data_IF_614648010976
#
_entry.id   IF_614648010976
#
_cell.length_a   1.000
_cell.length_b   1.000
_cell.length_c   1.000
_cell.angle_alpha   90.00
_cell.angle_beta   90.00
_cell.angle_gamma   90.00
#
_symmetry.space_group_name_H-M   'P 1'
#
loop_
_entity.id
_entity.type
_entity.pdbx_description
1 polymer ?
#
# COMPACT_ATOMS: atom_id res chain seq x y z
N UNK A 1 13.48 -4.34 -16.50
CA UNK A 1 14.26 -5.76 -15.78
C UNK A 1 14.41 -6.70 -16.16
N UNK A 2 13.18 -7.27 -16.64
CA UNK A 2 13.33 -8.64 -17.31
C UNK A 2 14.07 -8.77 -18.26
N UNK A 3 14.10 -8.01 -19.29
CA UNK A 3 14.59 -7.82 -20.76
C UNK A 3 16.33 -7.78 -20.01
N UNK A 4 16.22 -6.85 -19.62
CA UNK A 4 17.74 -6.71 -18.91
C UNK A 4 18.50 -7.94 -18.06
N UNK A 5 18.07 -8.62 -17.60
CA UNK A 5 18.22 -9.66 -17.36
C UNK A 5 18.12 -11.05 -18.87
N UNK A 6 18.04 -10.83 -19.69
CA UNK A 6 17.78 -11.65 -20.90
C UNK A 6 16.79 -12.24 -21.35
N UNK A 7 15.43 -12.04 -20.36
CA UNK A 7 14.53 -12.70 -21.11
C UNK A 7 14.10 -12.36 -22.13
N UNK A 8 12.97 -13.23 -22.78
CA UNK A 8 13.00 -12.97 -24.33
C UNK A 8 12.05 -11.44 -23.81
N UNK A 9 11.78 -10.80 -25.45
CA UNK A 9 10.52 -9.13 -25.40
C UNK A 9 9.41 -9.96 -24.83
N UNK A 10 9.04 -10.61 -25.56
CA UNK A 10 7.40 -11.64 -25.49
C UNK A 10 6.83 -11.66 -24.11
N UNK A 11 7.60 -12.32 -23.69
CA UNK A 11 7.22 -13.35 -22.42
C UNK A 11 7.76 -12.20 -20.93
N UNK A 12 8.81 -11.03 -21.25
CA UNK A 12 8.84 -9.85 -20.33
C UNK A 12 7.86 -9.22 -20.50
N UNK A 13 7.18 -9.14 -21.88
CA UNK A 13 5.48 -8.27 -22.12
C UNK A 13 5.10 -8.59 -20.92
N UNK A 14 4.54 -10.23 -20.98
CA UNK A 14 3.26 -10.58 -20.32
C UNK A 14 3.81 -10.54 -18.85
N UNK A 15 5.29 -11.13 -18.55
CA UNK A 15 5.10 -11.11 -17.09
C UNK A 15 4.53 -9.34 -16.22
N UNK A 16 5.44 -8.41 -17.43
CA UNK A 16 4.89 -7.03 -16.88
C UNK A 16 3.71 -7.02 -16.84
N UNK A 17 2.78 -7.21 -17.59
CA UNK A 17 1.09 -7.15 -17.84
C UNK A 17 0.80 -7.62 -16.25
N UNK A 18 1.37 -8.45 -16.00
CA UNK A 18 1.42 -9.47 -14.69
C UNK A 18 1.47 -8.17 -13.38
N UNK A 19 2.82 -7.84 -13.98
CA UNK A 19 3.09 -7.01 -12.50
C UNK A 19 2.65 -5.47 -12.46
N UNK A 20 1.79 -4.90 -13.54
CA UNK A 20 0.90 -3.78 -13.70
C UNK A 20 -0.24 -4.22 -13.10
N UNK A 21 -1.20 -5.24 -13.41
CA UNK A 21 -3.02 -5.30 -13.19
C UNK A 21 -2.38 -6.45 -12.06
N UNK A 22 -1.64 -6.84 -11.23
CA UNK A 22 -1.88 -7.85 -10.30
C UNK A 22 -3.05 -7.11 -9.11
N UNK A 23 -3.17 -7.68 -8.17
CA UNK A 23 -4.15 -7.77 -7.23
C UNK A 23 -4.03 -6.26 -6.13
N UNK A 24 -2.48 -5.95 -6.07
CA UNK A 24 -1.87 -4.65 -5.45
C UNK A 24 -2.05 -3.50 -5.72
N UNK A 25 -1.84 -3.54 -7.27
CA UNK A 25 -2.18 -1.78 -8.25
C UNK A 25 -3.61 -2.05 -8.34
N UNK A 26 -4.46 -3.21 -8.46
CA UNK A 26 -5.48 -2.75 -8.58
C UNK A 26 -6.28 -1.99 -7.39
N UNK A 27 -5.95 -2.71 -6.07
CA UNK A 27 -6.63 -2.46 -4.98
C UNK A 27 -6.04 -0.54 -4.68
N UNK A 28 -4.76 -0.75 -4.65
CA UNK A 28 -3.87 0.47 -3.79
C UNK A 28 -3.90 1.40 -5.03
N UNK A 29 -3.71 1.52 -6.79
CA UNK A 29 -4.42 2.52 -7.35
C UNK A 29 -5.23 3.39 -7.43
N UNK A 30 -6.16 3.02 -7.07
CA UNK A 30 -7.42 3.85 -6.83
C UNK A 30 -7.45 4.39 -5.08
N UNK A 31 -7.27 3.44 -4.38
CA UNK A 31 -7.25 3.90 -2.55
C UNK A 31 -6.15 5.39 -2.41
N UNK A 32 -5.19 4.69 -2.64
CA UNK A 32 -3.37 5.08 -2.67
C UNK A 32 -2.36 5.17 -3.53
N UNK A 33 -2.78 5.83 -4.75
CA UNK A 33 -2.01 5.37 -5.85
C UNK A 33 -0.49 5.95 -5.57
N UNK A 34 -0.18 6.39 -4.44
CA UNK A 34 1.54 6.57 -4.06
C UNK A 34 2.10 5.96 -3.31
N UNK A 35 1.23 4.25 -2.97
CA UNK A 35 1.45 2.76 -2.41
C UNK A 35 2.36 2.11 -4.18
N UNK A 36 1.83 2.55 -5.21
CA UNK A 36 2.25 1.71 -5.78
C UNK A 36 3.75 2.58 -6.90
N UNK A 37 4.13 3.34 -6.29
CA UNK A 37 5.11 4.14 -6.56
C UNK A 37 6.47 3.22 -6.38
N UNK A 38 6.00 2.49 -5.03
CA UNK A 38 6.96 1.76 -4.68
C UNK A 38 7.41 0.53 -5.74
N UNK A 39 5.84 -0.05 -6.42
CA UNK A 39 6.74 -1.29 -7.73
C UNK A 39 7.34 -0.74 -8.44
N UNK A 40 7.04 0.82 -8.89
CA UNK A 40 7.70 1.41 -10.32
C UNK A 40 9.45 1.38 -9.92
N UNK A 41 10.01 1.75 -8.81
CA UNK A 41 10.87 2.04 -7.92
C UNK A 41 11.83 1.21 -7.69
N UNK A 42 11.07 -0.22 -7.39
CA UNK A 42 12.04 -1.14 -7.14
C UNK A 42 12.79 -2.26 -8.52
N UNK A 43 11.90 -2.24 -9.51
CA UNK A 43 12.20 -2.77 -10.82
C UNK A 43 13.96 -1.64 -11.21
N UNK A 44 13.49 -0.49 -11.26
CA UNK A 44 14.23 1.16 -11.37
C UNK A 44 15.71 0.69 -10.41
N UNK A 45 15.39 0.36 -9.48
CA UNK A 45 16.92 0.15 -8.03
C UNK A 45 17.60 -1.21 -8.40
N UNK A 46 16.68 -2.32 -8.82
CA UNK A 46 17.13 -3.57 -9.10
C UNK A 46 18.27 -3.37 -10.67
N UNK A 47 18.13 -2.79 -11.39
CA UNK A 47 18.87 -2.50 -12.51
C UNK A 47 19.88 -1.89 -12.40
N UNK A 48 19.52 -0.72 -11.39
CA UNK A 48 20.60 0.71 -10.82
C UNK A 48 21.91 -0.37 -9.89
N UNK A 49 21.84 -1.85 -9.17
CA UNK A 49 22.17 -2.32 -8.32
C UNK A 49 22.85 -3.45 -9.29
N UNK A 50 22.25 -4.07 -10.60
CA UNK A 50 23.16 -4.69 -11.13
C UNK A 50 24.15 -4.25 -12.01
N UNK A 51 23.94 -2.51 -12.67
CA UNK A 51 24.87 -1.98 -13.52
C UNK A 51 25.85 -1.87 -12.31
N UNK A 52 25.75 -1.52 -10.83
CA UNK A 52 27.57 -0.95 -9.92
C UNK A 52 28.01 -2.23 -9.98
N UNK A 53 27.22 -3.52 -10.14
CA UNK A 53 27.90 -5.04 -9.89
C UNK A 53 28.71 -5.30 -11.46
N UNK A 54 27.81 -5.03 -12.23
CA UNK A 54 28.80 -4.66 -13.52
C UNK A 54 30.03 -3.81 -13.91
N UNK A 55 30.18 -3.29 -12.86
CA UNK A 55 31.01 -1.69 -13.11
C UNK A 55 31.13 -0.63 -14.07
N UNK A 56 29.45 -0.41 -14.33
CA UNK A 56 29.11 0.73 -15.07
C UNK A 56 28.81 1.85 -14.32
N UNK A 57 27.88 2.78 -15.28
CA UNK A 57 27.76 3.80 -14.47
C UNK A 57 26.92 3.89 -13.46
N UNK A 58 27.03 4.39 -12.11
CA UNK A 58 26.05 3.93 -10.66
C UNK A 58 25.68 4.98 -10.99
N UNK A 59 24.88 6.03 -11.85
CA UNK A 59 24.17 7.04 -11.53
C UNK A 59 22.49 6.81 -11.46
N UNK A 60 22.68 5.29 -12.63
CA UNK A 60 21.28 5.00 -12.16
C UNK A 60 20.55 4.33 -11.10
N UNK A 61 21.51 3.65 -10.09
CA UNK A 61 21.20 3.58 -9.14
C UNK A 61 20.91 4.78 -8.36
N UNK A 62 21.72 6.01 -7.95
CA UNK A 62 21.55 7.05 -7.52
C UNK A 62 20.40 8.05 -7.40
N UNK A 63 20.17 7.73 -8.87
CA UNK A 63 18.84 8.23 -9.47
C UNK A 63 17.51 8.05 -8.69
N UNK A 64 17.59 6.32 -9.48
CA UNK A 64 16.75 5.71 -8.95
C UNK A 64 16.37 5.74 -7.29
N UNK A 65 17.35 5.73 -6.72
CA UNK A 65 17.03 5.67 -4.71
C UNK A 65 16.70 7.14 -4.36
N UNK A 66 17.50 8.15 -5.06
CA UNK A 66 16.91 9.57 -5.20
C UNK A 66 15.68 9.86 -5.44
N UNK A 67 14.97 9.54 -6.60
CA UNK A 67 13.66 9.38 -6.97
C UNK A 67 12.92 8.99 -6.00
N UNK A 68 13.04 7.60 -5.16
CA UNK A 68 12.48 7.16 -4.34
C UNK A 68 12.10 7.22 -3.01
N UNK A 69 13.34 7.89 -2.65
CA UNK A 69 13.05 8.94 -1.70
C UNK A 69 12.45 9.94 -1.18
N UNK A 70 12.56 10.82 -2.34
CA UNK A 70 11.15 12.08 -2.96
C UNK A 70 9.68 11.72 -2.93
N UNK A 71 10.07 10.76 -3.49
CA UNK A 71 8.90 10.18 -3.95
C UNK A 71 7.39 9.59 -2.71
N UNK A 72 8.08 9.47 -1.83
CA UNK A 72 7.08 8.69 -0.34
C UNK A 72 8.47 7.88 0.17
N UNK A 73 8.51 8.75 1.51
CA UNK A 73 9.65 8.67 2.86
C UNK A 73 9.31 6.75 3.12
N UNK A 74 8.00 6.40 3.56
CA UNK A 74 7.59 5.61 3.84
C UNK A 74 7.86 4.09 2.88
N UNK A 75 7.57 3.95 1.59
CA UNK A 75 7.82 3.68 1.05
C UNK A 75 9.55 3.18 0.89
N UNK A 76 10.37 4.62 0.48
CA UNK A 76 11.73 4.46 0.87
C UNK A 76 12.52 3.81 1.64
N UNK A 77 11.90 4.10 2.87
CA UNK A 77 12.09 2.89 4.14
C UNK A 77 12.06 1.42 3.64
N UNK A 78 10.90 0.78 3.32
CA UNK A 78 10.34 -0.61 2.20
C UNK A 78 11.81 -0.57 1.20
N UNK A 79 11.80 0.43 0.78
CA UNK A 79 12.25 -0.36 -0.62
C UNK A 79 14.42 -0.28 0.14
N UNK A 80 14.48 0.45 0.71
CA UNK A 80 16.20 0.48 1.57
C UNK A 80 16.30 -0.73 1.91
N UNK A 81 15.24 -1.48 3.06
CA UNK A 81 15.56 -2.82 3.44
C UNK A 81 15.53 -4.00 1.84
N UNK A 82 14.90 -3.79 1.20
CA UNK A 82 15.08 -4.75 0.01
C UNK A 82 15.68 -4.46 -1.07
N UNK A 83 16.03 -3.42 -0.88
CA UNK A 83 17.44 -3.23 -2.22
C UNK A 83 18.40 -3.98 -1.52
N UNK A 84 18.82 -3.34 -0.17
CA UNK A 84 19.53 -4.47 0.69
C UNK A 84 19.85 -5.87 0.40
N UNK A 85 18.64 -6.70 0.50
CA UNK A 85 17.81 -8.01 0.25
C UNK A 85 18.60 -8.43 -1.06
N UNK A 86 18.11 -7.72 -2.42
CA UNK A 86 18.14 -8.08 -3.55
C UNK A 86 20.00 -7.75 -3.73
N UNK A 87 20.49 -6.70 -3.17
CA UNK A 87 22.40 -6.57 -3.03
C UNK A 87 22.88 -7.71 -2.74
N UNK A 88 22.51 -8.18 -1.61
CA UNK A 88 23.01 -9.68 -1.35
C UNK A 88 22.97 -10.68 -1.66
N UNK A 89 21.74 -11.02 -2.55
CA UNK A 89 21.49 -11.95 -3.79
C UNK A 89 22.15 -11.69 -5.14
N UNK A 90 22.57 -10.82 -5.02
CA UNK A 90 22.92 -10.03 -6.76
C UNK A 90 24.73 -10.43 -6.27
N UNK A 91 25.16 -10.20 -4.97
CA UNK A 91 26.59 -10.40 -4.76
C UNK A 91 27.04 -12.29 -5.18
N UNK A 92 25.79 -13.04 -4.81
CA UNK A 92 26.20 -14.32 -4.73
C UNK A 92 25.81 -15.10 -5.88
N UNK A 93 24.95 -14.18 -6.88
CA UNK A 93 24.90 -14.27 -8.52
C UNK A 93 26.16 -13.71 -9.12
N UNK A 94 27.06 -13.18 -8.63
CA UNK A 94 28.69 -12.39 -9.82
C UNK A 94 29.44 -13.23 -8.89
N UNK A 95 29.37 -13.43 -7.47
CA UNK A 95 30.76 -14.10 -6.81
C UNK A 95 30.92 -15.25 -6.62
N UNK A 96 29.82 -15.70 -6.47
CA UNK A 96 30.10 -17.18 -6.37
C UNK A 96 30.33 -18.13 -5.44
N UNK A 97 31.08 -16.79 -4.60
CA UNK A 97 31.91 -17.52 -3.42
C UNK A 97 32.14 -16.43 -2.41
N UNK A 98 31.67 -16.74 -1.06
CA UNK A 98 31.91 -15.88 0.38
C UNK A 98 33.23 -15.31 0.28
N UNK A 99 33.69 -13.89 0.47
CA UNK A 99 35.46 -13.66 0.68
C UNK A 99 34.53 -12.35 1.37
N UNK A 100 35.35 -11.96 2.91
CA UNK A 100 34.88 -10.68 3.68
C UNK A 100 35.10 -9.67 3.21
N UNK A 101 36.66 -9.40 2.26
CA UNK A 101 37.12 -8.62 2.01
C UNK A 101 36.52 -7.63 0.68
N UNK A 102 35.62 -9.17 -0.06
CA UNK A 102 35.35 -8.29 -1.22
C UNK A 102 33.66 -8.07 -0.55
N UNK A 103 33.60 -8.54 -0.11
CA UNK A 103 31.68 -8.11 0.83
C UNK A 103 32.24 -6.44 1.37
N UNK A 104 33.23 -6.31 1.91
CA UNK A 104 33.41 -5.19 3.05
C UNK A 104 33.43 -3.94 1.75
N UNK A 105 33.95 -3.96 0.24
CA UNK A 105 34.36 -3.38 -0.51
C UNK A 105 33.04 -3.29 -1.17
N UNK A 106 31.85 -3.98 -1.28
CA UNK A 106 30.59 -4.21 -2.05
C UNK A 106 30.02 -3.03 -1.47
N UNK A 107 29.94 -3.54 0.40
CA UNK A 107 28.87 -2.67 1.21
C UNK A 107 28.98 -1.34 1.26
N UNK A 108 30.95 -1.01 1.09
CA UNK A 108 30.89 0.70 1.21
C UNK A 108 30.76 0.99 -0.05
N UNK A 109 30.91 0.70 -1.34
CA UNK A 109 30.66 1.17 -2.31
C UNK A 109 29.33 1.64 -2.41
N UNK A 110 28.31 0.60 -1.85
CA UNK A 110 26.99 0.62 -2.24
C UNK A 110 26.56 1.87 -1.26
N UNK A 111 27.08 1.79 0.03
CA UNK A 111 26.52 2.66 1.00
C UNK A 111 27.05 4.03 0.40
N UNK A 112 27.91 4.55 -0.21
CA UNK A 112 28.53 5.35 -0.52
C UNK A 112 27.54 5.95 -1.46
N UNK A 113 27.64 5.42 -2.47
CA UNK A 113 26.27 5.55 -3.68
C UNK A 113 25.01 6.34 -3.40
N UNK A 114 24.74 4.88 -2.14
CA UNK A 114 23.39 5.49 -1.21
C UNK A 114 23.19 6.75 -0.27
N UNK A 115 24.44 7.28 -0.14
CA UNK A 115 24.39 8.61 0.96
C UNK A 115 24.12 9.88 -0.43
N UNK A 116 24.89 9.42 -1.00
CA UNK A 116 24.94 10.32 -2.18
C UNK A 116 23.72 10.56 -2.55
N UNK A 117 22.78 9.75 -2.68
CA UNK A 117 21.62 9.24 -3.07
C UNK A 117 20.45 9.96 -2.60
N UNK A 118 20.76 10.17 -1.10
CA UNK A 118 19.93 10.54 0.26
C UNK A 118 20.04 11.69 0.26
N UNK A 119 21.19 12.30 -0.03
CA UNK A 119 21.78 13.66 -0.01
C UNK A 119 21.27 14.69 -0.76
N UNK A 120 21.04 13.94 -2.25
CA UNK A 120 20.37 14.35 -3.49
C UNK A 120 19.04 14.86 -2.88
N UNK A 121 18.24 13.86 -2.04
CA UNK A 121 16.87 14.16 -1.63
C UNK A 121 16.87 14.94 -0.23
N UNK A 122 17.61 15.50 0.08
CA UNK A 122 17.47 15.73 1.61
C UNK A 122 17.21 17.21 1.63
N UNK A 123 16.29 17.75 0.96
CA UNK A 123 15.55 18.89 0.63
C UNK A 123 14.00 18.63 1.15
N UNK A 124 13.76 17.42 1.05
CA UNK A 124 12.20 16.54 0.93
C UNK A 124 12.83 15.77 2.57
N UNK A 125 13.84 15.12 2.31
CA UNK A 125 13.69 14.10 3.56
C UNK A 125 14.02 14.47 4.68
N UNK A 126 14.48 15.64 5.19
CA UNK A 126 14.87 16.16 6.45
C UNK A 126 13.49 16.85 6.67
N UNK A 127 12.54 17.63 6.37
CA UNK A 127 11.51 18.29 6.82
C UNK A 127 10.86 16.36 7.53
N UNK A 128 10.67 15.75 6.07
CA UNK A 128 10.17 14.80 6.92
C UNK A 128 10.53 13.89 8.04
N UNK A 129 11.61 13.64 8.07
CA UNK A 129 12.48 12.85 9.15
C UNK A 129 11.97 13.39 10.21
N UNK A 130 12.20 14.63 10.25
CA UNK A 130 11.62 15.55 11.66
C UNK A 130 10.49 15.66 11.98
N UNK A 131 9.23 16.27 11.22
CA UNK A 131 7.92 15.38 11.52
C UNK A 131 7.66 14.16 11.97
N UNK A 132 8.44 13.27 11.84
CA UNK A 132 7.99 11.48 11.82
C UNK A 132 8.64 11.39 13.14
N UNK A 133 9.98 11.73 13.76
CA UNK A 133 10.44 11.88 15.28
C UNK A 133 9.59 12.75 15.87
N UNK A 134 9.14 13.54 15.27
CA UNK A 134 8.29 14.76 16.52
C UNK A 134 6.85 13.78 16.68
N UNK A 135 6.30 13.26 15.77
CA UNK A 135 5.13 12.53 16.07
C UNK A 135 5.04 11.67 16.98
N UNK A 136 3.52 11.68 17.91
CA UNK A 136 3.32 11.01 18.89
C UNK A 136 3.41 9.05 18.84
N UNK A 137 3.33 9.07 17.23
CA UNK A 137 3.11 7.57 16.65
C UNK A 137 4.21 6.51 17.00
N UNK A 138 5.75 7.15 17.17
CA UNK A 138 6.99 6.32 17.69
C UNK A 138 7.11 6.03 18.66
N UNK A 139 6.23 6.25 19.82
CA UNK A 139 5.90 5.90 21.26
C UNK A 139 4.90 4.96 21.54
N UNK A 140 4.12 4.34 20.66
CA UNK A 140 3.36 3.18 20.83
C UNK A 140 3.49 2.11 20.22
N UNK A 141 4.38 0.92 20.99
CA UNK A 141 5.11 -0.02 20.70
C UNK A 141 3.72 -0.95 20.86
N UNK A 142 3.14 -1.58 19.62
CA UNK A 142 2.34 -2.69 19.55
C UNK A 142 3.09 -4.04 20.05
N UNK A 143 2.50 -4.94 20.40
CA UNK A 143 2.97 -6.68 21.33
C UNK A 143 3.74 -7.13 20.04
N UNK A 144 5.04 -7.25 20.16
CA UNK A 144 5.38 -7.94 19.20
C UNK A 144 5.51 -9.64 19.32
N UNK A 145 4.66 -10.01 18.16
CA UNK A 145 4.76 -11.27 18.15
C UNK A 145 5.24 -11.35 16.94
N UNK A 146 6.13 -13.12 17.43
CA UNK A 146 6.87 -13.79 15.79
C UNK A 146 6.23 -14.12 14.96
N UNK A 147 4.98 -14.53 15.28
CA UNK A 147 4.27 -14.94 14.02
C UNK A 147 2.91 -14.66 13.96
N UNK A 148 2.15 -14.89 13.47
CA UNK A 148 0.60 -14.75 13.15
C UNK A 148 -0.15 -15.42 14.14
N UNK A 149 -1.37 -14.71 15.02
CA UNK A 149 -1.97 -15.58 16.17
C UNK A 149 -3.13 -16.82 14.93
N UNK A 150 -3.23 -15.91 13.94
CA UNK A 150 -4.78 -16.69 13.08
C UNK A 150 -4.00 -18.11 12.27
N UNK A 151 -3.68 -18.37 12.28
CA UNK A 151 -3.87 -19.71 11.33
C UNK A 151 -4.43 -19.36 10.05
N UNK A 152 -5.36 -19.30 9.60
CA UNK A 152 -5.88 -18.49 8.27
C UNK A 152 -5.06 -17.50 7.83
N UNK A 153 -4.38 -16.88 8.17
CA UNK A 153 -3.24 -15.64 7.41
C UNK A 153 -2.32 -16.53 6.79
N UNK A 154 -1.85 -17.86 6.98
CA UNK A 154 -0.83 -19.16 6.68
C UNK A 154 -1.87 -19.58 5.06
N UNK A 155 -2.93 -19.73 5.19
CA UNK A 155 -3.60 -20.56 4.33
C UNK A 155 -4.01 -19.66 3.10
N UNK A 156 -4.28 -18.15 4.02
CA UNK A 156 -4.35 -17.04 2.73
C UNK A 156 -3.05 -16.77 1.88
N UNK A 157 -2.20 -16.76 2.41
CA UNK A 157 -0.55 -16.82 2.01
C UNK A 157 -0.59 -17.66 1.14
N UNK A 158 -0.95 -18.85 0.60
CA UNK A 158 -1.45 -19.90 -0.54
C UNK A 158 -2.14 -19.42 -1.15
N UNK A 159 -3.72 -19.50 -0.60
CA UNK A 159 -4.57 -19.18 -1.62
C UNK A 159 -4.67 -17.59 -2.30
N UNK A 160 -3.98 -16.82 -1.31
CA UNK A 160 -3.97 -15.26 -2.20
C UNK A 160 -3.35 -14.98 -3.97
N UNK A 161 -2.77 -16.15 -4.23
CA UNK A 161 -2.62 -16.15 -5.41
C UNK A 161 -3.32 -15.94 -6.18
N UNK A 162 -4.17 -16.39 -5.98
CA UNK A 162 -5.80 -16.57 -7.08
C UNK A 162 -6.65 -15.87 -6.26
N UNK A 163 -6.74 -15.26 -5.04
CA UNK A 163 -8.30 -14.29 -4.57
C UNK A 163 -7.54 -12.78 -4.69
N UNK A 164 -8.51 -11.91 -5.29
CA UNK A 164 -8.41 -10.45 -4.98
C UNK A 164 -8.68 -9.76 -4.13
N UNK A 165 -9.06 -10.52 -3.04
CA UNK A 165 -9.34 -10.02 -1.53
C UNK A 165 -8.69 -9.26 -0.98
N UNK A 166 -8.85 -8.34 -0.01
CA UNK A 166 -8.11 -8.21 1.34
C UNK A 166 -8.30 -8.82 2.03
N UNK A 167 -7.60 -9.94 2.62
CA UNK A 167 -7.06 -11.27 3.31
C UNK A 167 -6.16 -10.46 3.94
N UNK A 168 -6.66 -10.04 5.33
CA UNK A 168 -5.85 -9.71 6.06
C UNK A 168 -4.22 -9.03 6.09
N UNK A 169 -4.83 -8.27 5.37
CA UNK A 169 -3.82 -7.19 4.57
C UNK A 169 -2.65 -8.51 3.40
N UNK A 170 -2.99 -9.01 3.21
CA UNK A 170 -2.46 -9.73 1.59
C UNK A 170 -3.42 -9.28 0.25
N UNK A 171 -2.42 -8.52 -0.64
CA UNK A 171 -3.32 -8.52 -1.67
C UNK A 171 -2.46 -9.14 -3.07
N UNK A 172 -3.00 -9.95 -3.46
CA UNK A 172 -1.61 -10.51 -4.60
C UNK A 172 -2.40 -10.67 -5.86
N UNK A 173 -3.39 -11.78 -5.80
CA UNK A 173 -4.47 -11.34 -7.27
C UNK A 173 -3.64 -11.32 -8.92
N UNK A 174 -2.73 -12.65 -8.79
CA UNK A 174 -1.95 -12.71 -9.81
C UNK A 174 -2.64 -13.19 -10.94
N UNK A 175 -2.25 -12.71 -12.19
CA UNK A 175 -2.84 -13.51 -13.60
C UNK A 175 -2.46 -15.08 -13.75
N UNK A 176 -3.57 -15.62 -14.75
CA UNK A 176 -3.97 -16.91 -14.97
C UNK A 176 -2.38 -17.97 -14.80
N UNK A 177 -0.99 -17.39 -15.47
CA UNK A 177 0.13 -17.96 -15.66
C UNK A 177 0.79 -17.76 -14.64
N UNK A 178 0.63 -17.49 -13.27
CA UNK A 178 1.34 -17.26 -12.20
C UNK A 178 1.70 -18.97 -11.67
N UNK A 179 0.64 -19.37 -11.40
CA UNK A 179 0.80 -20.40 -10.35
C UNK A 179 1.25 -21.65 -11.41
N UNK A 180 1.28 -22.20 -12.37
CA UNK A 180 1.69 -22.99 -13.33
C UNK A 180 3.30 -22.70 -13.75
N UNK A 181 3.60 -21.44 -13.94
CA UNK A 181 4.98 -20.77 -13.85
C UNK A 181 5.48 -20.92 -12.33
N UNK A 182 5.29 -20.84 -11.45
CA UNK A 182 6.16 -21.12 -10.41
C UNK A 182 6.08 -22.29 -10.04
N UNK A 183 5.12 -23.34 -10.09
CA UNK A 183 5.34 -24.93 -10.13
C UNK A 183 6.20 -25.48 -11.09
N UNK A 184 6.40 -24.77 -12.37
CA UNK A 184 7.24 -25.17 -13.60
C UNK A 184 8.63 -24.68 -13.12
N UNK A 185 9.12 -23.78 -12.14
CA UNK A 185 9.69 -22.82 -12.01
C UNK A 185 10.74 -24.54 -10.86
N UNK A 186 10.13 -24.65 -9.80
CA UNK A 186 10.34 -25.75 -8.82
C UNK A 186 10.57 -27.19 -9.37
N UNK A 187 9.79 -27.39 -10.55
CA UNK A 187 9.92 -28.76 -11.08
C UNK A 187 11.44 -28.59 -11.95
N UNK A 188 12.16 -27.53 -12.67
CA UNK A 188 13.35 -27.67 -13.00
C UNK A 188 14.46 -27.63 -11.78
N UNK A 189 14.93 -29.38 -11.25
CA UNK A 189 15.62 -29.45 -10.10
C UNK A 189 17.29 -28.24 -10.32
N UNK A 190 17.89 -28.23 -11.29
CA UNK A 190 19.31 -27.16 -10.79
C UNK A 190 19.06 -26.28 -11.54
N UNK A 191 18.12 -25.33 -12.02
CA UNK A 191 18.19 -24.14 -12.67
C UNK A 191 17.30 -23.55 -11.69
N UNK A 192 17.77 -22.05 -11.84
CA UNK A 192 17.43 -20.32 -10.97
C UNK A 192 17.38 -20.46 -9.70
N UNK A 193 18.01 -21.49 -9.46
CA UNK A 193 18.53 -21.31 -7.33
C UNK A 193 18.37 -20.52 -7.13
N UNK A 194 18.77 -18.97 -7.89
CA UNK A 194 18.69 -18.19 -6.75
C UNK A 194 17.05 -17.70 -6.87
N UNK A 195 16.44 -17.34 -7.69
CA UNK A 195 15.30 -16.95 -7.82
C UNK A 195 14.45 -17.70 -7.12
N UNK A 196 14.09 -19.69 -7.10
CA UNK A 196 14.11 -20.00 -5.86
C UNK A 196 14.50 -19.98 -4.51
N UNK A 197 15.58 -19.24 -4.04
CA UNK A 197 15.76 -18.86 -3.02
C UNK A 197 15.10 -17.21 -2.75
N UNK A 198 14.98 -16.88 -3.64
CA UNK A 198 13.74 -15.27 -3.49
C UNK A 198 12.49 -15.89 -3.03
N UNK A 199 12.21 -16.86 -3.46
CA UNK A 199 10.96 -17.01 -3.18
C UNK A 199 10.79 -17.92 -1.65
N UNK A 200 11.86 -18.47 -1.65
CA UNK A 200 12.29 -19.00 0.37
C UNK A 200 12.08 -17.81 1.12
N UNK A 201 13.09 -17.01 0.78
CA UNK A 201 13.02 -15.46 1.53
C UNK A 201 11.70 -14.71 1.73
N UNK A 202 11.21 -15.03 0.56
CA UNK A 202 9.72 -13.89 0.37
C UNK A 202 8.69 -14.63 1.22
N UNK A 203 8.56 -15.72 1.38
CA UNK A 203 7.67 -16.27 1.81
C UNK A 203 8.15 -16.89 3.77
N UNK A 204 9.15 -16.84 3.73
CA UNK A 204 9.99 -16.51 5.43
C UNK A 204 9.22 -15.41 5.63
N UNK A 205 10.03 -14.07 5.21
CA UNK A 205 9.63 -12.70 5.45
C UNK A 205 8.06 -12.57 5.61
N UNK A 206 7.60 -12.95 4.68
CA UNK A 206 5.55 -12.77 4.82
C UNK A 206 4.70 -13.61 6.29
N UNK A 207 5.54 -14.68 6.24
CA UNK A 207 5.15 -15.64 7.40
C UNK A 207 5.19 -14.85 8.91
N UNK A 208 6.43 -14.04 8.90
CA UNK A 208 6.79 -13.84 10.33
C UNK A 208 6.06 -12.12 10.32
N UNK A 209 5.29 -12.73 11.55
CA UNK A 209 4.39 -10.83 11.81
C UNK A 209 5.48 -9.93 11.87
N UNK A 210 6.31 -10.36 12.83
CA UNK A 210 7.96 -9.32 13.35
C UNK A 210 8.27 -8.33 11.96
N UNK A 211 8.63 -9.23 10.81
CA UNK A 211 8.71 -8.15 10.02
C UNK A 211 7.97 -7.65 9.15
N UNK A 212 6.86 -7.55 9.48
CA UNK A 212 6.03 -6.52 9.22
C UNK A 212 5.23 -5.54 10.51
N UNK A 213 6.78 -5.75 11.32
CA UNK A 213 6.67 -4.36 12.33
C UNK A 213 8.37 -3.84 11.75
N UNK A 214 8.61 -4.76 11.67
CA UNK A 214 10.41 -3.75 11.03
C UNK A 214 9.68 -3.28 9.72
N UNK A 215 9.49 -3.91 8.62
CA UNK A 215 8.43 -2.88 7.27
C UNK A 215 7.65 -1.86 7.87
N UNK A 216 7.38 -1.85 8.75
CA UNK A 216 6.35 -0.77 9.18
C UNK A 216 7.22 0.33 10.51
N UNK A 217 8.03 0.59 10.31
CA UNK A 217 8.67 1.05 11.19
C UNK A 217 9.10 0.69 12.83
N UNK A 218 8.87 -0.43 12.65
CA UNK A 218 8.78 -1.28 14.44
C UNK A 218 7.71 -0.54 15.08
N UNK A 219 6.64 0.10 14.47
CA UNK A 219 4.88 0.37 14.58
C UNK A 219 3.82 -1.13 14.57
N UNK A 220 2.88 -1.13 14.17
CA UNK A 220 1.97 -1.93 14.26
C UNK A 220 2.51 -2.87 12.67
N UNK A 221 2.25 -4.40 13.02
CA UNK A 221 2.72 -5.35 11.40
C UNK A 221 1.93 -4.58 10.55
N UNK A 222 2.39 -4.50 9.18
CA UNK A 222 1.72 -4.08 8.22
C UNK A 222 2.61 -4.63 6.98
N UNK A 223 2.00 -5.52 6.31
CA UNK A 223 2.14 -6.10 4.91
C UNK A 223 1.82 -5.40 3.61
N UNK A 224 2.29 -3.98 3.71
CA UNK A 224 2.02 -3.25 2.48
C UNK A 224 3.80 -3.56 1.74
N UNK A 225 4.51 -4.43 1.93
CA UNK A 225 5.81 -4.69 1.36
C UNK A 225 5.52 -6.29 0.98
N UNK A 226 4.31 -6.92 0.63
CA UNK A 226 3.80 -8.07 -0.26
C UNK A 226 3.84 -7.70 -1.00
N UNK A 227 4.11 -6.69 -1.80
CA UNK A 227 4.49 -6.41 -3.43
C UNK A 227 5.39 -6.87 -3.80
N UNK A 228 6.63 -7.42 -3.09
CA UNK A 228 7.64 -8.03 -3.48
C UNK A 228 7.73 -9.63 -4.16
N UNK A 229 6.21 -9.94 -3.83
CA UNK A 229 6.24 -11.48 -4.44
C UNK A 229 5.71 -11.33 -5.89
N UNK A 230 5.06 -10.15 -6.11
CA UNK A 230 4.93 -9.56 -7.32
C UNK A 230 5.26 -9.55 -8.53
N UNK A 231 6.85 -8.81 -7.97
CA UNK A 231 7.95 -8.72 -8.76
C UNK A 231 8.88 -10.20 -9.29
N UNK A 232 8.59 -11.08 -7.74
CA UNK A 232 9.34 -12.67 -8.29
C UNK A 232 8.45 -13.40 -9.26
N UNK A 233 7.22 -12.93 -8.88
CA UNK A 233 6.21 -14.29 -10.20
C UNK A 233 6.00 -13.53 -11.20
N UNK A 234 6.11 -12.40 -11.58
CA UNK A 234 6.37 -11.51 -12.91
C UNK A 234 7.18 -11.83 -13.64
N UNK A 235 8.82 -12.23 -13.12
CA UNK A 235 9.37 -12.38 -13.96
C UNK A 235 9.84 -13.66 -13.59
N UNK A 236 9.29 -14.54 -12.88
CA UNK A 236 9.13 -15.80 -12.97
C UNK A 236 7.95 -16.43 -14.10
N UNK A 237 6.99 -15.30 -14.65
CA UNK A 237 6.25 -16.02 -15.45
C UNK A 237 7.17 -15.49 -17.16
N UNK A 238 7.56 -14.14 -16.81
CA UNK A 238 8.76 -13.60 -17.77
C UNK A 238 9.35 -14.76 -18.55
N UNK A 239 10.30 -15.96 -17.50
CA UNK A 239 11.40 -16.47 -17.36
C UNK A 239 10.92 -18.12 -17.92
N UNK A 240 9.67 -18.07 -17.35
CA UNK A 240 9.16 -19.60 -17.59
C UNK A 240 8.23 -19.90 -19.03
N UNK A 241 7.56 -18.84 -19.21
CA UNK A 241 6.41 -18.80 -20.45
C UNK A 241 6.74 -19.36 -21.73
N UNK A 242 8.20 -19.27 -22.24
CA UNK A 242 9.16 -20.02 -23.17
C UNK A 242 8.65 -21.83 -22.93
N UNK A 243 9.22 -22.06 -22.00
CA UNK A 243 9.34 -23.71 -21.25
C UNK A 243 8.30 -24.45 -21.78
N UNK A 244 6.84 -23.43 -21.62
CA UNK A 244 5.33 -24.09 -21.83
C UNK A 244 5.66 -25.14 -23.04
N UNK A 245 6.10 -24.16 -23.85
CA UNK A 245 6.11 -25.00 -25.81
C UNK A 245 6.50 -26.09 -25.34
N UNK A 246 8.21 -26.24 -24.62
CA UNK A 246 9.46 -27.07 -24.44
C UNK A 246 9.32 -27.93 -23.83
N UNK A 247 8.00 -28.91 -22.97
CA UNK A 247 7.63 -29.37 -21.79
C UNK A 247 7.68 -30.85 -22.41
N UNK A 248 7.81 -31.67 -21.73
CA UNK A 248 7.87 -33.07 -21.93
C UNK A 248 6.64 -33.94 -22.02
N UNK A 249 6.13 -34.43 -21.87
CA UNK A 249 4.23 -35.37 -21.75
C UNK A 249 4.56 -35.68 -19.69
N UNK A 250 5.79 -35.98 -19.47
CA UNK A 250 5.84 -36.38 -17.79
C UNK A 250 5.67 -35.26 -17.16
N UNK A 251 6.48 -33.86 -17.62
CA UNK A 251 6.27 -32.63 -16.88
C UNK A 251 5.05 -32.01 -17.26
N UNK A 252 4.45 -31.91 -18.09
CA UNK A 252 3.23 -31.90 -18.27
C UNK A 252 2.47 -32.11 -17.62
N UNK A 253 2.41 -33.68 -17.41
CA UNK A 253 1.15 -34.16 -16.19
C UNK A 253 1.78 -34.12 -14.94
N UNK A 254 2.74 -33.56 -14.40
CA UNK A 254 3.26 -33.30 -13.28
C UNK A 254 2.48 -32.00 -12.74
N UNK A 255 2.77 -31.23 -13.78
CA UNK A 255 2.53 -29.75 -13.53
C UNK A 255 0.94 -29.74 -13.68
N UNK A 256 0.21 -30.96 -14.15
CA UNK A 256 -1.22 -30.78 -13.78
C UNK A 256 -1.35 -31.10 -12.96
N UNK A 257 -0.79 -32.05 -12.75
CA UNK A 257 -1.42 -32.76 -11.09
C UNK A 257 -1.49 -31.65 -9.67
N UNK A 258 -0.05 -31.23 -9.47
CA UNK A 258 0.26 -30.02 -8.78
C UNK A 258 -0.84 -29.16 -9.09
N UNK A 259 -1.19 -28.64 -10.11
CA UNK A 259 -2.19 -27.56 -10.33
C UNK A 259 -3.40 -27.67 -9.90
N UNK A 260 -3.66 -28.77 -10.13
CA UNK A 260 -5.21 -29.31 -9.61
C UNK A 260 -5.51 -29.40 -8.33
N UNK A 261 -4.19 -30.07 -7.91
CA UNK A 261 -3.77 -30.66 -6.42
C UNK A 261 -3.88 -28.54 -5.48
N UNK A 262 -3.50 -28.34 -5.80
CA UNK A 262 -3.79 -26.85 -5.77
C UNK A 262 -4.82 -26.16 -5.44
N UNK A 263 -5.60 -25.93 -6.53
CA UNK A 263 -7.46 -25.91 -6.87
C UNK A 263 -7.78 -26.86 -5.49
N UNK A 264 -7.60 -27.96 -5.38
CA UNK A 264 -8.47 -29.02 -4.66
C UNK A 264 -8.27 -28.46 -2.71
N UNK A 265 -6.68 -27.62 -2.79
CA UNK A 265 -6.56 -27.41 -1.66
C UNK A 265 -7.02 -26.54 -1.34
N UNK A 266 -7.09 -25.29 -2.35
CA UNK A 266 -7.92 -23.93 -2.10
C UNK A 266 -9.28 -24.15 -1.94
N UNK A 267 -10.14 -24.96 -2.69
CA UNK A 267 -11.44 -25.36 -2.66
C UNK A 267 -11.42 -26.06 -1.32
N UNK A 268 -11.09 -26.92 -0.73
CA UNK A 268 -11.13 -27.59 0.61
C UNK A 268 -11.28 -26.24 1.89
N UNK A 269 -10.14 -25.27 1.62
CA UNK A 269 -9.99 -24.16 2.61
C UNK A 269 -11.16 -22.95 1.91
N UNK A 270 -11.94 -23.09 1.47
CA UNK A 270 -13.07 -21.76 0.89
C UNK A 270 -13.83 -21.41 2.27
N UNK A 271 -13.44 -21.94 3.73
CA UNK A 271 -14.32 -21.23 4.45
C UNK A 271 -13.52 -20.29 5.10
N UNK A 272 -11.97 -20.81 4.52
CA UNK A 272 -10.80 -19.44 5.07
C UNK A 272 -10.11 -18.50 3.77
N UNK A 273 -10.58 -19.12 2.56
CA UNK A 273 -10.16 -18.15 1.33
C UNK A 273 -11.35 -17.69 0.30
N UNK A 274 -11.82 -16.93 -0.01
CA UNK A 274 -12.86 -16.67 -1.13
C UNK A 274 -12.43 -16.99 -2.34
N UNK A 275 -12.49 -18.43 -2.60
CA UNK A 275 -11.81 -19.04 -3.86
C UNK A 275 -12.61 -17.98 -4.92
N UNK A 276 -12.32 -17.28 -5.65
CA UNK A 276 -13.71 -17.03 -6.74
C UNK A 276 -13.28 -17.70 -8.04
N UNK A 277 -14.70 -18.15 -8.14
CA UNK A 277 -14.92 -19.22 -9.27
C UNK A 277 -13.44 -18.71 -10.71
N UNK A 278 -13.28 -17.56 -10.86
CA UNK A 278 -12.54 -16.72 -11.82
C UNK A 278 -11.23 -17.51 -11.62
N UNK A 279 -10.35 -17.85 -10.15
CA UNK A 279 -8.97 -17.77 -10.12
C UNK A 279 -9.08 -19.38 -10.59
N UNK A 280 -10.45 -20.26 -10.47
CA UNK A 280 -10.04 -21.72 -10.61
C UNK A 280 -9.96 -21.64 -12.11
N UNK A 281 -10.93 -21.13 -13.17
CA UNK A 281 -11.01 -20.89 -14.40
C UNK A 281 -9.50 -20.60 -15.00
N UNK A 282 -9.04 -19.40 -14.43
CA UNK A 282 -8.02 -19.40 -14.73
C UNK A 282 -6.38 -20.40 -14.71
N UNK A 283 -6.71 -21.22 -13.78
CA UNK A 283 -5.82 -22.17 -13.79
C UNK A 283 -5.71 -23.79 -14.81
N UNK A 284 -7.23 -23.73 -14.82
CA UNK A 284 -7.64 -24.48 -15.97
C UNK A 284 -7.47 -24.00 -17.22
N UNK A 285 -8.24 -22.98 -17.72
CA UNK A 285 -7.42 -22.29 -19.16
C UNK A 285 -5.86 -22.56 -19.16
N UNK A 286 -4.96 -22.05 -18.47
CA UNK A 286 -4.04 -22.48 -18.19
C UNK A 286 -3.30 -23.95 -18.70
N UNK A 287 -4.01 -24.68 -18.06
CA UNK A 287 -3.64 -26.39 -18.26
C UNK A 287 -3.73 -26.59 -19.60
N UNK A 288 -5.34 -25.98 -20.12
CA UNK A 288 -5.09 -26.28 -21.72
C UNK A 288 -4.54 -25.24 -22.46
N UNK A 289 -4.22 -24.34 -22.07
CA UNK A 289 -3.37 -23.81 -22.86
C UNK A 289 -1.75 -24.89 -23.15
N UNK A 290 -1.13 -25.24 -21.94
CA UNK A 290 0.33 -25.78 -21.83
C UNK A 290 -0.24 -27.43 -23.02
N UNK A 291 -1.45 -27.62 -22.96
CA UNK A 291 -1.38 -28.89 -23.73
C UNK A 291 -1.60 -28.62 -25.00
N UNK A 292 -2.04 -27.20 -25.45
CA UNK A 292 -2.67 -26.74 -26.45
C UNK A 292 -1.53 -26.38 -27.15
N UNK A 293 -0.63 -25.18 -26.33
CA UNK A 293 0.03 -24.58 -27.08
C UNK A 293 1.42 -25.46 -28.05
N UNK A 294 1.63 -27.09 -28.41
CA UNK A 294 2.62 -27.52 -28.52
C UNK A 294 1.77 -27.91 -30.10
N UNK A 295 0.46 -27.70 -29.90
CA UNK A 295 -0.28 -28.26 -31.36
C UNK A 295 -0.15 -27.54 -32.13
N UNK A 296 0.06 -26.19 -31.62
CA UNK A 296 -0.38 -24.90 -32.21
C UNK A 296 1.45 -24.46 -33.23
N UNK A 297 1.33 -24.74 -34.37
CA UNK A 297 2.96 -24.80 -35.10
C UNK A 297 3.16 -23.30 -35.49
N UNK A 298 2.21 -22.18 -35.65
CA UNK A 298 2.41 -20.79 -36.42
C UNK A 298 2.67 -20.15 -34.46
N UNK A 299 3.90 -19.47 -34.41
CA UNK A 299 4.57 -19.05 -33.09
C UNK A 299 3.47 -17.94 -32.88
N UNK A 300 3.19 -16.55 -34.30
CA UNK A 300 2.24 -15.47 -33.92
C UNK A 300 0.89 -16.04 -33.21
N UNK A 301 0.30 -16.93 -33.89
CA UNK A 301 -0.61 -17.27 -33.03
C UNK A 301 -0.63 -17.90 -31.71
N UNK A 302 0.43 -18.72 -31.39
CA UNK A 302 0.53 -18.37 -30.21
C UNK A 302 0.94 -17.76 -29.24
N UNK A 303 1.66 -16.85 -29.79
CA UNK A 303 1.77 -15.49 -29.04
C UNK A 303 0.51 -14.51 -28.79
N UNK A 304 -0.37 -14.64 -30.07
CA UNK A 304 -2.05 -14.10 -29.99
C UNK A 304 -2.96 -14.83 -28.80
N UNK A 305 -3.25 -16.01 -28.73
CA UNK A 305 -3.33 -16.78 -27.89
C UNK A 305 -2.94 -16.35 -26.73
N UNK A 306 -1.76 -16.47 -25.51
CA UNK A 306 -1.50 -16.23 -24.50
C UNK A 306 -1.69 -14.50 -24.32
N UNK A 307 -1.97 -13.59 -25.27
CA UNK A 307 -2.08 -12.34 -25.18
C UNK A 307 -3.86 -12.14 -24.28
N UNK A 308 -3.89 -12.96 -25.40
CA UNK A 308 -5.71 -12.51 -25.24
C UNK A 308 -6.31 -13.19 -23.83
N UNK A 309 -5.72 -14.44 -23.66
CA UNK A 309 -6.16 -15.37 -22.28
C UNK A 309 -5.59 -13.82 -20.92
N UNK A 310 -4.03 -13.70 -21.12
CA UNK A 310 -3.57 -12.13 -20.47
C UNK A 310 -4.78 -11.27 -20.38
N UNK A 311 -5.02 -10.51 -21.13
CA UNK A 311 -6.08 -9.33 -21.57
C UNK A 311 -7.63 -10.26 -20.84
N UNK A 312 -7.87 -10.89 -21.12
CA UNK A 312 -8.84 -11.87 -20.46
C UNK A 312 -8.76 -11.71 -18.71
N UNK A 313 -7.86 -12.08 -18.27
CA UNK A 313 -7.33 -12.20 -16.91
C UNK A 313 -7.22 -11.21 -16.71
N UNK A 314 -6.95 -9.80 -17.34
CA UNK A 314 -6.66 -8.70 -16.51
C UNK A 314 -8.40 -7.69 -16.61
N UNK A 315 -9.06 -8.26 -17.89
CA UNK A 315 -10.14 -7.60 -17.46
C UNK A 315 -11.22 -8.23 -16.60
N UNK A 316 -10.85 -9.71 -16.02
CA UNK A 316 -11.66 -10.85 -14.69
C UNK A 316 -11.24 -9.48 -13.42
N UNK A 317 -9.94 -9.98 -13.47
CA UNK A 317 -9.15 -8.83 -11.95
C UNK A 317 -9.83 -7.84 -11.69
N UNK A 318 -9.87 -7.11 -13.08
CA UNK A 318 -10.78 -5.45 -12.92
C UNK A 318 -12.11 -5.60 -12.64
N UNK A 319 -12.66 -6.64 -13.69
CA UNK A 319 -14.29 -6.70 -13.18
C UNK A 319 -14.76 -7.18 -11.48
N UNK A 320 -13.54 -7.93 -11.18
CA UNK A 320 -13.63 -8.31 -9.50
C UNK A 320 -13.35 -7.10 -8.54
N UNK A 321 -12.60 -6.26 -8.91
CA UNK A 321 -12.42 -4.88 -8.13
C UNK A 321 -13.11 -3.85 -8.06
N UNK A 322 -13.49 -3.66 -9.60
CA UNK A 322 -14.56 -2.41 -9.53
C UNK A 322 -15.80 -2.67 -10.24
N UNK A 323 -16.04 -3.80 -10.68
CA UNK A 323 -17.61 -4.05 -11.00
C UNK A 323 -18.50 -3.82 -9.63
N UNK A 324 -19.77 -3.02 -9.58
CA UNK A 324 -20.74 -3.17 -8.91
C UNK A 324 -21.63 -4.49 -8.30
N UNK A 325 -21.50 -5.39 -9.27
CA UNK A 325 -22.21 -6.32 -9.23
C UNK A 325 -21.14 -7.53 -8.59
N UNK A 326 -19.65 -7.63 -8.76
CA UNK A 326 -18.82 -8.42 -8.21
C UNK A 326 -17.76 -8.31 -7.45
N UNK A 327 -17.73 -6.64 -7.29
CA UNK A 327 -16.33 -5.88 -6.98
C UNK A 327 -17.12 -5.06 -5.26
N UNK A 328 -17.11 -5.83 -3.82
CA UNK A 328 -17.13 -5.17 -3.00
C UNK A 328 -16.64 -3.56 -2.97
N UNK A 329 -14.79 -4.12 -3.02
CA UNK A 329 -14.46 -2.58 -3.35
C UNK A 329 -14.84 -1.38 -3.91
N UNK A 330 -15.54 -1.45 -5.14
CA UNK A 330 -15.97 0.04 -5.50
C UNK A 330 -17.13 0.84 -4.83
N UNK A 331 -18.19 -0.46 -4.68
CA UNK A 331 -19.01 0.11 -3.34
C UNK A 331 -18.47 0.92 -2.13
N UNK A 332 -17.02 0.87 -1.87
CA UNK A 332 -16.63 1.71 -0.91
C UNK A 332 -16.26 2.77 -1.15
N UNK A 333 -16.54 3.48 -2.41
CA UNK A 333 -16.04 4.51 -2.96
C UNK A 333 -17.12 5.34 -3.15
N UNK A 334 -17.25 6.69 -2.94
CA UNK A 334 -18.61 7.54 -3.09
C UNK A 334 -18.71 7.94 -4.50
N UNK A 335 -19.95 8.06 -4.97
CA UNK A 335 -19.91 8.66 -6.46
C UNK A 335 -19.54 10.29 -6.41
N UNK A 336 -19.88 11.06 -7.49
CA UNK A 336 -19.08 12.05 -7.56
C UNK A 336 -20.63 12.96 -6.78
N UNK A 337 -21.70 12.24 -7.37
CA UNK A 337 -23.44 13.25 -6.84
C UNK A 337 -23.54 13.22 -5.17
N UNK A 338 -22.61 11.99 -4.58
CA UNK A 338 -23.09 12.06 -3.15
C UNK A 338 -21.47 12.75 -2.67
N UNK A 339 -20.39 12.94 -3.54
CA UNK A 339 -19.36 13.97 -2.97
C UNK A 339 -19.78 15.44 -2.76
N UNK A 340 -20.24 15.72 -3.88
CA UNK A 340 -21.37 17.34 -3.78
C UNK A 340 -22.33 17.16 -2.79
N UNK A 341 -23.10 16.20 -2.32
CA UNK A 341 -23.79 16.30 -1.18
C UNK A 341 -23.16 16.28 -0.15
N UNK A 342 -22.38 15.98 0.33
CA UNK A 342 -21.27 16.04 1.48
C UNK A 342 -20.92 17.36 1.34
N UNK A 343 -20.36 18.06 0.43
CA UNK A 343 -19.31 19.15 0.35
C UNK A 343 -20.80 20.34 0.86
N UNK A 344 -21.51 20.33 -0.28
CA UNK A 344 -22.29 21.01 -0.23
C UNK A 344 -23.48 21.13 0.45
N UNK A 345 -24.24 20.06 1.06
CA UNK A 345 -25.47 19.83 2.15
C UNK A 345 -24.88 19.30 3.48
N UNK A 346 -23.78 19.08 3.82
CA UNK A 346 -22.96 18.48 4.98
C UNK A 346 -23.29 19.75 6.09
N UNK A 347 -23.36 18.99 7.63
CA UNK A 347 -23.26 20.10 8.32
C UNK A 347 -22.05 21.19 8.22
N UNK A 348 -20.96 20.92 8.13
CA UNK A 348 -19.51 21.51 7.77
C UNK A 348 -19.47 22.21 6.21
N UNK A 349 -20.21 21.89 5.50
CA UNK A 349 -20.77 22.63 4.29
C UNK A 349 -21.62 23.75 4.53
N UNK A 350 -22.20 23.86 5.42
CA UNK A 350 -23.02 25.36 6.36
C UNK A 350 -21.66 26.22 6.43
N UNK A 351 -20.53 25.77 6.86
CA UNK A 351 -19.67 27.27 7.13
C UNK A 351 -19.38 28.05 5.13
N UNK A 352 -19.79 27.40 4.50
CA UNK A 352 -19.43 28.19 3.15
C UNK A 352 -20.26 29.37 2.70
N UNK A 353 -21.61 29.04 3.67
CA UNK A 353 -23.04 29.74 3.84
C UNK A 353 -22.76 31.41 4.71
N UNK A 354 -21.86 31.26 5.44
CA UNK A 354 -21.24 32.55 5.91
C UNK A 354 -20.64 33.72 5.53
N UNK A 355 -21.15 34.75 5.97
CA UNK A 355 -20.67 36.03 5.66
C UNK A 355 -19.62 36.05 6.70
N UNK A 356 -18.16 35.55 6.78
CA UNK A 356 -17.01 36.09 7.88
C UNK A 356 -15.92 35.83 7.03
N UNK A 357 -15.39 37.24 6.83
CA UNK A 357 -13.77 37.04 6.46
C UNK A 357 -12.32 36.59 7.00
N UNK A 358 -12.65 36.60 8.42
CA UNK A 358 -11.85 35.96 9.40
C UNK A 358 -11.91 34.88 9.48
N UNK A 359 -10.55 34.39 9.80
CA UNK A 359 -10.14 33.03 10.66
C UNK A 359 -10.43 32.64 11.21
N UNK A 360 -11.60 31.53 11.12
CA UNK A 360 -12.21 30.70 12.02
C UNK A 360 -12.01 29.41 11.99
N UNK A 361 -12.43 28.57 13.22
CA UNK A 361 -12.61 26.72 12.89
C UNK A 361 -14.54 26.48 13.30
N UNK A 362 -14.73 25.81 12.45
CA UNK A 362 -16.23 25.37 12.30
C UNK A 362 -16.14 23.74 12.55
N UNK A 363 -16.84 23.53 13.95
CA UNK A 363 -17.36 22.11 14.42
C UNK A 363 -18.85 21.78 13.98
N UNK A 364 -19.05 20.16 13.89
CA UNK A 364 -20.56 19.74 13.93
C UNK A 364 -20.88 18.59 14.68
N UNK A 365 -21.87 18.75 15.69
CA UNK A 365 -21.96 17.35 15.92
C UNK A 365 -22.20 16.16 15.23
N UNK A 366 -22.34 15.72 14.23
CA UNK A 366 -22.22 14.85 13.40
C UNK A 366 -21.07 15.05 12.42
N UNK A 367 -19.50 14.32 12.26
CA UNK A 367 -19.03 14.53 11.19
C UNK A 367 -18.30 12.91 11.04
N UNK A 368 -17.51 12.65 9.81
CA UNK A 368 -16.47 11.59 9.48
C UNK A 368 -15.29 12.54 9.62
N UNK A 369 -14.21 12.09 9.96
CA UNK A 369 -12.72 12.33 10.27
C UNK A 369 -12.42 12.59 8.89
N UNK A 370 -11.80 13.80 8.69
CA UNK A 370 -11.41 14.67 7.23
C UNK A 370 -12.81 15.22 6.29
N UNK A 371 -14.05 15.47 6.97
CA UNK A 371 -15.16 15.91 5.97
C UNK A 371 -14.29 17.54 6.07
N UNK A 372 -14.05 18.02 6.91
CA UNK A 372 -13.75 19.27 7.12
C UNK A 372 -12.36 19.77 5.67
N UNK A 373 -11.57 18.47 5.74
CA UNK A 373 -10.43 19.08 4.47
C UNK A 373 -11.22 18.62 3.13
N UNK A 374 -12.11 17.88 3.35
CA UNK A 374 -13.01 17.68 1.85
C UNK A 374 -13.95 18.49 1.72
N UNK A 375 -14.36 19.50 2.28
CA UNK A 375 -15.48 20.37 2.65
C UNK A 375 -14.24 21.93 1.87
N UNK A 376 -12.81 21.90 2.62
CA UNK A 376 -12.24 23.20 2.08
C UNK A 376 -12.21 24.03 4.07
N UNK A 377 -12.82 23.77 4.82
CA UNK A 377 -13.63 24.07 6.40
C UNK A 377 -12.34 24.12 6.85
N UNK A 378 -11.98 24.91 7.45
CA UNK A 378 -11.00 24.83 8.91
C UNK A 378 -11.80 23.75 9.82
N UNK A 379 -11.33 22.92 11.02
CA UNK A 379 -11.72 22.40 11.91
C UNK A 379 -11.04 21.61 13.03
N UNK A 380 -11.23 21.29 14.10
CA UNK A 380 -10.14 20.69 15.19
C UNK A 380 -10.34 19.07 15.50
N UNK A 381 -11.19 19.02 14.39
CA UNK A 381 -11.49 17.20 13.93
C UNK A 381 -10.37 16.48 12.73
N UNK A 382 -10.10 16.05 12.78
CA UNK A 382 -8.73 15.65 12.07
C UNK A 382 -8.56 14.68 11.67
N UNK A 383 -7.92 13.56 11.11
CA UNK A 383 -6.71 12.67 10.68
C UNK A 383 -5.38 12.84 9.91
N UNK A 384 -4.61 12.84 10.89
CA UNK A 384 -3.04 13.63 10.20
C UNK A 384 -2.18 12.55 10.81
N UNK A 385 -1.41 11.20 9.71
CA UNK A 385 -0.71 10.17 10.38
C UNK A 385 0.78 11.12 11.17
N UNK A 386 1.06 12.09 11.14
CA UNK A 386 2.19 12.47 11.90
C UNK A 386 1.84 13.97 12.67
N UNK A 387 0.74 13.62 13.07
CA UNK A 387 0.31 14.71 14.25
C UNK A 387 1.45 14.92 15.14
N UNK A 388 1.98 16.53 15.36
CA UNK A 388 3.01 16.97 16.17
C UNK A 388 2.43 16.28 18.23
N UNK A 389 3.23 15.62 18.35
CA UNK A 389 3.37 15.34 20.31
C UNK A 389 3.11 15.93 21.15
N UNK A 390 3.74 16.62 21.04
CA UNK A 390 3.17 17.68 22.09
C UNK A 390 1.36 18.44 21.70
N UNK A 391 1.01 19.06 20.64
CA UNK A 391 -0.38 19.40 20.22
C UNK A 391 -0.98 17.76 21.24
N UNK A 392 -0.64 16.05 20.88
CA UNK A 392 -1.83 15.30 21.62
C UNK A 392 -1.50 15.19 22.91
N UNK A 393 -0.30 15.30 23.39
CA UNK A 393 -0.25 15.67 25.07
C UNK A 393 -0.89 16.22 25.39
N UNK A 394 -1.00 17.96 24.79
CA UNK A 394 -1.39 18.90 25.42
C UNK A 394 -3.25 18.50 25.29
N UNK A 395 -3.75 17.81 24.55
CA UNK A 395 -5.15 17.49 24.18
C UNK A 395 -5.57 16.23 25.25
N UNK A 396 -4.33 15.57 25.07
CA UNK A 396 -4.59 13.97 26.46
C UNK A 396 -4.58 15.08 28.04
N UNK A 397 -3.82 15.76 28.61
CA UNK A 397 -3.80 16.40 29.41
C UNK A 397 -5.19 17.56 29.86
N UNK A 398 -5.64 17.75 28.30
CA UNK A 398 -6.79 17.98 28.98
C UNK A 398 -8.32 17.15 29.07
N UNK A 399 -8.10 15.84 29.24
CA UNK A 399 -8.66 14.87 29.52
C UNK A 399 -9.51 14.69 27.86
N UNK A 400 -8.93 15.27 26.54
CA UNK A 400 -9.84 14.46 25.61
C UNK A 400 -9.17 13.55 24.97
N UNK A 401 -10.37 12.65 24.65
CA UNK A 401 -9.87 11.36 23.76
C UNK A 401 -8.87 11.83 22.26
N UNK A 402 -7.81 11.80 21.88
CA UNK A 402 -6.58 11.08 21.13
C UNK A 402 -6.82 9.76 21.18
N UNK A 403 -6.88 9.15 19.57
CA UNK A 403 -7.08 7.82 19.30
C UNK A 403 -5.69 7.38 20.20
N UNK A 404 -5.78 6.06 20.76
CA UNK A 404 -4.84 5.41 21.82
C UNK A 404 -3.38 5.32 20.52
N UNK A 405 -3.14 5.90 19.33
CA UNK A 405 -2.26 5.58 17.85
C UNK A 405 -1.64 7.12 18.20
N UNK A 406 -2.34 8.60 18.49
CA UNK A 406 -1.85 9.66 18.37
C UNK A 406 -2.15 10.10 17.06
N UNK A 407 -2.69 9.85 16.35
CA UNK A 407 -3.10 10.28 14.74
C UNK A 407 -4.38 10.60 14.66
N UNK A 408 -5.49 10.87 15.39
CA UNK A 408 -6.98 10.67 15.28
C UNK A 408 -7.42 12.04 16.22
N UNK A 409 -7.39 13.48 16.10
CA UNK A 409 -8.06 14.10 16.78
C UNK A 409 -9.83 14.58 16.82
N UNK A 410 -10.36 14.33 17.60
CA UNK A 410 -11.84 14.48 17.89
C UNK A 410 -12.16 15.99 18.61
N UNK A 411 -12.99 16.89 17.78
CA UNK A 411 -13.04 17.96 18.29
C UNK A 411 -12.72 18.17 19.73
N UNK A 412 -13.07 19.56 20.56
CA UNK A 412 -12.36 19.58 21.93
C UNK A 412 -13.35 19.25 22.87
N UNK A 413 -14.24 17.84 22.76
CA UNK A 413 -14.78 17.50 23.80
C UNK A 413 -16.27 18.52 23.92
N UNK A 414 -17.07 19.75 23.35
CA UNK A 414 -17.47 20.79 23.53
C UNK A 414 -17.69 21.60 25.13
N UNK A 415 -16.08 21.67 25.03
CA UNK A 415 -15.36 22.42 26.19
C UNK A 415 -15.32 23.68 26.01
N UNK A 416 -16.18 24.52 25.81
CA UNK A 416 -15.98 26.32 25.67
C UNK A 416 -15.04 26.98 25.75
N UNK A 417 -13.86 26.53 26.77
CA UNK A 417 -12.80 27.68 27.17
C UNK A 417 -11.61 26.60 25.91
N UNK A 418 -12.09 25.33 25.50
CA UNK A 418 -11.11 24.87 24.36
C UNK A 418 -11.35 25.27 22.77
N UNK A 419 -12.72 25.13 22.84
CA UNK A 419 -13.30 25.68 21.31
C UNK A 419 -12.74 27.44 21.10
N UNK A 420 -13.03 28.41 22.26
CA UNK A 420 -12.11 29.60 22.47
C UNK A 420 -11.20 29.84 21.57
N UNK A 421 -10.15 28.79 22.70
CA UNK A 421 -8.92 28.55 22.86
C UNK A 421 -8.37 28.48 21.02
N UNK A 422 -8.84 27.34 20.49
CA UNK A 422 -9.24 26.64 19.27
C UNK A 422 -9.45 27.83 18.09
N UNK A 423 -10.27 28.93 18.17
CA UNK A 423 -10.81 29.90 17.31
C UNK A 423 -12.32 28.88 16.63
N UNK A 424 -12.46 28.50 17.72
CA UNK A 424 -14.10 27.50 16.90
C UNK A 424 -15.35 28.53 17.42
N UNK A 425 -15.31 29.17 16.15
CA UNK A 425 -16.31 30.36 15.93
C UNK A 425 -17.51 29.89 15.73
N UNK A 426 -17.60 28.63 14.83
CA UNK A 426 -19.25 27.74 14.68
C UNK A 426 -19.47 26.95 15.06
N UNK A 427 -20.62 26.49 15.58
CA UNK A 427 -20.86 24.94 15.51
C UNK A 427 -22.28 24.52 14.96
N UNK A 428 -22.29 23.53 14.12
CA UNK A 428 -23.52 23.21 13.77
C UNK A 428 -23.97 21.85 13.90
N UNK A 429 -25.71 22.20 14.26
CA UNK A 429 -26.26 20.99 14.36
C UNK A 429 -27.00 20.85 13.49
N UNK A 430 -27.89 19.80 13.95
CA UNK A 430 -29.34 19.24 13.06
C UNK A 430 -29.87 20.80 13.42
N UNK A 431 -31.47 20.63 12.53
CA UNK A 431 -31.94 22.28 13.07
C UNK A 431 -32.70 22.20 13.72
N UNK A 432 -33.62 20.63 14.40
CA UNK A 432 -34.33 20.56 15.47
C UNK A 432 -33.72 20.40 16.77
N UNK A 433 -32.39 19.98 16.87
CA UNK A 433 -31.48 19.46 17.94
C UNK A 433 -30.49 20.72 18.76
N UNK A 434 -31.42 21.62 19.30
CA UNK A 434 -30.23 22.22 20.07
C UNK A 434 -30.00 21.44 21.75
N UNK A 435 -30.33 20.31 21.79
CA UNK A 435 -29.81 19.77 22.83
C UNK A 435 -28.01 19.20 22.92
N UNK A 436 -27.34 19.66 23.59
CA UNK A 436 -26.26 19.40 23.29
C UNK A 436 -24.95 20.29 22.31
N UNK A 437 -25.60 21.68 22.30
CA UNK A 437 -24.84 23.18 22.11
C UNK A 437 -24.05 22.94 23.12
N UNK A 438 -22.07 23.06 23.36
CA UNK A 438 -21.17 23.33 23.45
C UNK A 438 -21.78 24.62 24.37
N UNK A 439 -21.55 24.90 25.53
CA UNK A 439 -21.54 26.49 26.33
C UNK A 439 -21.02 27.53 25.47
N UNK A 440 -21.61 28.44 25.23
CA UNK A 440 -21.36 29.81 24.61
C UNK A 440 -21.51 29.73 22.96
N UNK A 441 -22.08 28.60 22.44
CA UNK A 441 -22.52 28.81 21.31
C UNK A 441 -24.39 29.32 21.24
N UNK A 442 -24.34 30.30 21.41
CA UNK A 442 -25.72 30.60 22.17
C UNK A 442 -26.80 31.34 20.56
N UNK A 443 -26.01 32.07 19.95
CA UNK A 443 -26.60 32.72 18.38
C UNK A 443 -26.60 32.09 17.41
N UNK A 444 -27.85 31.93 17.34
CA UNK A 444 -28.30 30.96 15.91
C UNK A 444 -27.80 32.51 14.46
N UNK A 445 -26.93 31.78 13.92
CA UNK A 445 -27.10 32.71 12.87
C UNK A 445 -27.24 32.30 11.25
N UNK A 446 -27.61 31.08 11.59
CA UNK A 446 -28.19 30.36 9.72
C UNK A 446 -28.79 29.37 10.55
N UNK A 447 -30.12 28.93 9.61
CA UNK A 447 -30.66 27.49 9.39
C UNK A 447 -30.75 27.65 7.97
N UNK A 448 -30.45 26.02 7.47
CA UNK A 448 -30.58 25.99 6.29
C UNK A 448 -30.30 24.49 6.19
N UNK A 449 -30.67 23.73 4.56
CA UNK A 449 -30.40 22.65 4.04
C UNK A 449 -31.13 21.40 5.89
N UNK A 450 -32.13 21.60 6.72
CA UNK A 450 -31.98 20.99 7.98
C UNK A 450 -31.09 21.20 9.15
N UNK A 451 -30.25 22.33 9.14
CA UNK A 451 -29.03 22.56 9.77
C UNK A 451 -28.90 23.55 9.87
N UNK A 452 -28.83 23.99 11.38
CA UNK A 452 -28.79 25.21 12.32
C UNK A 452 -27.32 25.78 12.93
N UNK A 453 -26.56 26.86 12.40
CA UNK A 453 -25.53 27.30 12.58
C UNK A 453 -25.41 28.23 13.85
N UNK A 454 -24.44 27.41 14.51
CA UNK A 454 -24.67 28.67 16.15
C UNK A 454 -23.16 29.13 16.36
N UNK A 455 -23.18 30.43 16.74
CA UNK A 455 -21.83 31.39 16.58
C UNK A 455 -21.26 31.24 17.98
N UNK A 456 -20.26 31.09 18.66
CA UNK A 456 -19.08 31.20 19.98
C UNK A 456 -19.29 32.48 19.85
N UNK A 457 -19.58 33.50 20.93
CA UNK A 457 -19.43 34.71 20.96
C UNK A 457 -17.82 35.29 21.57
N UNK A 458 -17.18 34.23 22.48
CA UNK A 458 -15.86 33.85 23.22
C UNK A 458 -14.65 33.49 22.34
N UNK A 459 -15.42 32.85 20.94
CA UNK A 459 -14.25 32.64 20.34
C UNK A 459 -12.77 33.73 19.99
N UNK A 460 -11.65 33.09 20.37
CA UNK A 460 -10.52 34.02 20.76
C UNK A 460 -10.02 34.15 18.80
N UNK A 461 -9.34 35.20 18.35
CA UNK A 461 -8.88 35.47 16.96
C UNK A 461 -7.61 34.12 16.92
N UNK A 462 -7.02 33.99 15.48
CA UNK A 462 -6.23 33.05 15.87
C UNK A 462 -4.91 33.10 16.04
N UNK A 463 -4.52 34.74 16.49
CA UNK A 463 -3.38 34.91 17.06
C UNK A 463 -3.62 35.90 18.69
N UNK A 464 -2.90 36.09 19.34
CA UNK A 464 -3.50 36.35 20.52
C UNK A 464 -2.72 36.51 21.51
N UNK A 465 -2.54 37.45 22.80
CA UNK A 465 -0.74 37.99 23.14
C UNK A 465 -1.89 37.56 24.56
N UNK A 466 -1.01 37.59 25.67
CA UNK A 466 -0.76 36.77 27.31
C UNK A 466 -0.32 38.18 27.56
N UNK A 467 -1.11 38.67 28.67
CA UNK A 467 -0.05 39.90 30.13
C UNK A 467 0.57 39.21 30.61
N UNK A 468 0.14 37.94 31.53
CA UNK A 468 0.37 36.88 32.55
C UNK A 468 0.54 35.96 32.22
N UNK A 469 1.77 34.73 32.83
CA UNK A 469 1.15 33.31 33.17
C UNK A 469 1.41 33.16 34.83
N UNK A 470 0.88 32.36 34.76
CA UNK A 470 0.45 31.25 35.63
C UNK A 470 1.37 29.87 35.48
N UNK A 471 2.56 30.12 36.73
CA UNK A 471 3.47 28.84 36.71
C UNK A 471 2.92 28.41 37.75
N UNK A 472 2.75 26.84 37.78
CA UNK A 472 2.49 26.17 38.86
C UNK A 472 3.57 26.13 39.74
#
# INVERSE_FOLDING_TARGET
>A
YSVHRGNQKFSSMIGSLNYAFCGYVLYYGVRHPYFVNAMIFLPLIMIGIDKVYEKRKPKWFMLSVAFAAVSNFYFFYILSILMAVYAVFEYFCVLKKFEWNKVGKVFVTFLMYYLVAVMMAAAALIPVIYATLSANRMGNHSNFSLLYEKWEYYVMLFGGFTTNEDALGLIFGFLTFSIPAVILLFLKKRENSILKMGYVVTFLLLSLKITGNVMNGMSYSSLRYCFILSVLVSFTIAKMLPEFVELMQCEKIVLTIISLLYIVICMVMTHFVNLKTSGILGIITTIILVWGLKIIKMQRLRMGIVLLFTVLSIADNAYLFYSTDAGNYILRCCSEKTMDELTTNSQLGMAHALDDDDFYRTEAKHYILNTATAVGVPSTSYYYSLINSNLSKFIESQGNLVSAMGYKLKDCGKRAVLDSLFSVKYYVTDERDENGLPYGFDERVLTQNGYSVYKNCNALPFGFTYDSVITE
#
